data_IF_767325550610
#
_entry.id   IF_767325550610
#
_cell.length_a   1.000
_cell.length_b   1.000
_cell.length_c   1.000
_cell.angle_alpha   90.00
_cell.angle_beta   90.00
_cell.angle_gamma   90.00
#
_symmetry.space_group_name_H-M   'P 1'
#
loop_
_entity.id
_entity.type
_entity.pdbx_description
1 polymer ?
#
# COMPACT_ATOMS: atom_id res chain seq x y z
N UNK A 1 37.12 11.08 -22.85
CA UNK A 1 36.57 12.20 -22.85
C UNK A 1 35.17 12.42 -23.12
N UNK A 2 35.05 13.15 -21.90
CA UNK A 2 33.05 13.55 -21.80
C UNK A 2 32.57 14.51 -22.57
N UNK A 3 31.60 15.19 -22.73
CA UNK A 3 31.63 16.09 -23.85
C UNK A 3 29.88 16.86 -22.72
N UNK A 4 30.06 18.72 -21.93
CA UNK A 4 29.16 18.31 -21.23
C UNK A 4 28.04 19.03 -22.13
N UNK A 5 27.63 19.06 -23.11
CA UNK A 5 26.62 20.05 -24.01
C UNK A 5 25.77 19.01 -24.71
N UNK A 6 24.69 18.28 -24.45
CA UNK A 6 23.93 17.91 -24.95
C UNK A 6 22.60 17.69 -23.99
N UNK A 7 21.81 18.74 -23.79
CA UNK A 7 20.18 18.75 -22.85
C UNK A 7 19.14 18.17 -23.75
N UNK A 8 19.27 16.45 -23.20
CA UNK A 8 18.11 15.49 -24.03
C UNK A 8 18.03 14.38 -22.75
N UNK A 9 17.87 14.04 -21.53
CA UNK A 9 16.70 13.86 -20.86
C UNK A 9 16.24 14.03 -19.43
N UNK A 10 15.19 15.07 -19.74
CA UNK A 10 15.00 14.88 -18.34
C UNK A 10 13.79 13.96 -18.01
N UNK A 11 13.52 13.43 -16.45
CA UNK A 11 12.78 12.93 -15.48
C UNK A 11 13.67 12.03 -14.70
N UNK A 12 13.50 12.59 -13.68
CA UNK A 12 12.75 12.79 -12.11
C UNK A 12 12.21 11.28 -12.29
N UNK A 13 12.30 10.44 -10.46
CA UNK A 13 13.10 11.02 -10.12
C UNK A 13 11.82 9.84 -8.74
N UNK A 14 13.08 8.98 -8.49
CA UNK A 14 12.84 7.83 -7.53
C UNK A 14 11.86 8.27 -6.42
N UNK A 15 10.71 7.36 -5.67
CA UNK A 15 9.99 7.27 -4.68
C UNK A 15 11.07 6.90 -3.18
N UNK A 16 11.34 7.58 -2.56
CA UNK A 16 11.76 7.60 -1.26
C UNK A 16 11.00 7.40 0.05
N UNK A 17 10.88 6.06 0.39
CA UNK A 17 9.90 5.87 1.76
C UNK A 17 10.84 5.98 3.01
N UNK A 18 10.10 7.19 3.82
CA UNK A 18 10.47 6.84 4.96
C UNK A 18 10.20 6.49 5.90
N UNK A 19 10.61 4.68 6.15
CA UNK A 19 10.73 4.12 7.08
C UNK A 19 12.63 2.70 7.05
N UNK A 20 13.24 3.62 7.02
CA UNK A 20 14.55 3.02 7.31
C UNK A 20 15.29 2.20 6.27
N UNK A 21 15.96 2.88 5.53
CA UNK A 21 17.18 2.29 4.65
C UNK A 21 17.39 0.48 4.20
N UNK A 22 17.35 0.18 3.12
CA UNK A 22 17.85 -0.09 2.36
C UNK A 22 17.27 0.04 0.61
N UNK A 23 18.21 0.38 -0.09
CA UNK A 23 17.44 0.96 -1.31
C UNK A 23 17.74 -0.02 -2.79
N UNK A 24 16.77 -1.55 -2.35
CA UNK A 24 15.91 -2.08 -3.34
C UNK A 24 14.83 -1.70 -3.69
N UNK A 25 14.44 -1.09 -5.46
CA UNK A 25 13.22 -0.59 -5.70
C UNK A 25 12.28 -2.21 -5.39
N UNK A 26 11.28 -2.05 -4.48
CA UNK A 26 9.98 -2.51 -4.20
C UNK A 26 9.07 -1.91 -5.26
N UNK A 27 8.58 -2.34 -6.28
CA UNK A 27 7.46 -1.89 -6.97
C UNK A 27 6.37 -2.30 -6.42
N UNK A 28 5.76 -1.83 -5.41
CA UNK A 28 4.69 -2.11 -4.53
C UNK A 28 3.09 -2.54 -5.55
N UNK A 29 3.14 -2.00 -6.86
CA UNK A 29 2.25 -2.21 -7.04
C UNK A 29 2.56 -3.92 -8.37
N UNK A 30 3.62 -4.40 -8.46
CA UNK A 30 3.73 -5.27 -8.82
C UNK A 30 4.41 -6.45 -8.21
N UNK A 31 4.70 -6.48 -6.58
CA UNK A 31 5.01 -7.25 -5.47
C UNK A 31 4.03 -7.49 -4.57
N UNK A 32 2.67 -6.93 -5.07
CA UNK A 32 1.12 -7.22 -3.95
C UNK A 32 1.05 -8.69 -4.44
N UNK A 33 1.73 -9.14 -5.80
CA UNK A 33 1.15 -10.42 -6.21
C UNK A 33 1.96 -11.37 -5.19
N UNK A 34 1.05 -11.74 -3.89
CA UNK A 34 1.67 -12.94 -2.99
C UNK A 34 2.40 -12.22 -1.96
N UNK A 35 2.22 -11.03 -1.38
CA UNK A 35 1.84 -10.85 0.10
C UNK A 35 0.92 -10.34 0.75
N UNK A 36 1.06 -11.26 1.90
CA UNK A 36 -0.44 -11.11 2.29
C UNK A 36 -0.37 -10.07 3.76
N UNK A 37 -1.03 -8.80 3.22
CA UNK A 37 -0.71 -7.64 3.79
C UNK A 37 -2.54 -7.89 5.22
N UNK A 38 -2.00 -7.76 6.65
CA UNK A 38 -2.90 -7.83 7.51
C UNK A 38 -3.59 -6.39 7.53
N UNK A 39 -5.20 -7.00 7.45
CA UNK A 39 -6.25 -5.73 8.03
C UNK A 39 -5.83 -4.99 9.51
N UNK A 40 -6.12 -3.98 9.53
CA UNK A 40 -6.01 -2.96 8.69
C UNK A 40 -5.21 -2.59 7.53
N UNK A 41 -5.53 -2.64 6.49
CA UNK A 41 -4.74 -2.63 5.14
C UNK A 41 -4.82 -0.91 4.53
N UNK A 42 -3.67 -0.55 4.96
CA UNK A 42 -3.71 1.23 4.59
C UNK A 42 -2.91 1.32 3.26
N UNK A 43 -3.66 2.12 2.23
CA UNK A 43 -3.03 2.11 0.74
C UNK A 43 -2.94 3.42 0.32
N UNK A 44 -2.27 4.12 -0.73
CA UNK A 44 -1.91 5.02 -1.56
C UNK A 44 -2.43 4.13 -3.13
N UNK A 45 -3.66 4.80 -3.47
CA UNK A 45 -3.81 4.38 -4.94
C UNK A 45 -3.45 5.74 -5.96
N UNK A 46 -2.01 5.52 -6.36
CA UNK A 46 -1.81 6.63 -7.73
C UNK A 46 -2.06 6.55 -9.00
N UNK A 47 -2.48 6.91 -9.90
CA UNK A 47 -2.93 7.36 -11.20
C UNK A 47 -2.34 8.16 -12.31
N UNK A 48 -0.74 7.76 -12.23
CA UNK A 48 0.60 8.11 -12.86
C UNK A 48 0.16 7.98 -14.41
N UNK A 49 -0.29 6.81 -15.50
CA UNK A 49 -0.54 7.15 -16.57
C UNK A 49 -1.24 7.22 -17.84
N UNK A 50 -2.43 7.48 -16.83
CA UNK A 50 -3.29 8.44 -18.41
C UNK A 50 -3.05 9.54 -18.87
N UNK A 51 -2.31 9.83 -19.92
CA UNK A 51 -2.48 11.24 -20.49
C UNK A 51 -3.88 12.01 -20.67
N UNK A 52 -3.98 12.99 -20.28
CA UNK A 52 -5.26 13.70 -20.41
C UNK A 52 -6.78 13.29 -19.77
N UNK A 53 -6.57 12.50 -18.97
CA UNK A 53 -7.95 11.77 -18.10
C UNK A 53 -8.33 13.30 -16.98
N UNK A 54 -9.19 13.60 -17.35
CA UNK A 54 -9.74 14.77 -16.53
C UNK A 54 -10.53 13.99 -15.57
N UNK A 55 -10.98 12.70 -14.94
CA UNK A 55 -12.00 12.15 -13.94
C UNK A 55 -11.56 10.89 -14.19
N UNK A 56 -10.85 10.34 -12.96
CA UNK A 56 -10.35 9.24 -12.46
C UNK A 56 -11.59 8.35 -11.42
N UNK A 57 -12.20 7.56 -11.44
CA UNK A 57 -13.23 6.61 -10.59
C UNK A 57 -12.59 5.27 -10.25
N UNK A 58 -12.52 5.27 -8.91
CA UNK A 58 -12.11 3.90 -7.94
C UNK A 58 -13.01 3.03 -7.58
N UNK A 59 -13.29 1.78 -7.60
CA UNK A 59 -13.93 0.90 -7.07
C UNK A 59 -12.87 -0.07 -6.45
N UNK A 60 -13.12 -0.27 -5.06
CA UNK A 60 -12.53 -0.95 -3.93
C UNK A 60 -13.23 -2.52 -3.69
N UNK A 61 -14.07 -3.28 -4.61
CA UNK A 61 -15.07 -4.20 -4.00
C UNK A 61 -15.05 -4.34 -2.92
N UNK A 62 -15.09 -3.41 -2.07
CA UNK A 62 -15.70 -3.76 -0.55
C UNK A 62 -16.32 -2.66 -0.50
N UNK A 63 -17.70 -2.52 -1.06
CA UNK A 63 -18.88 -1.41 -1.89
C UNK A 63 -18.77 -0.27 -1.57
N UNK A 64 -17.12 0.55 -1.13
CA UNK A 64 -16.59 1.34 -1.36
C UNK A 64 -16.23 2.44 -3.05
N UNK A 65 -16.60 3.28 -3.41
CA UNK A 65 -15.78 3.88 -4.29
C UNK A 65 -15.16 5.03 -4.27
N UNK A 66 -14.20 5.97 -4.81
CA UNK A 66 -13.65 7.46 -4.67
C UNK A 66 -13.61 7.77 -5.67
N UNK A 67 -13.96 9.12 -6.18
CA UNK A 67 -14.03 10.21 -7.57
C UNK A 67 -12.54 11.23 -6.87
N UNK A 68 -11.89 11.70 -8.57
CA UNK A 68 -10.86 12.27 -8.00
C UNK A 68 -10.70 13.09 -9.27
N UNK A 69 -10.87 14.44 -9.46
CA UNK A 69 -10.21 14.89 -10.29
C UNK A 69 -9.07 15.49 -10.60
N UNK A 70 -8.61 15.84 -11.74
CA UNK A 70 -7.10 15.82 -12.51
C UNK A 70 -6.49 16.34 -11.62
N UNK A 71 -6.59 17.69 -10.54
CA UNK A 71 -5.62 17.91 -9.75
C UNK A 71 -4.81 17.52 -8.27
N UNK A 72 -5.77 15.64 -8.34
CA UNK A 72 -5.14 14.80 -7.29
C UNK A 72 -5.18 13.41 -8.01
N UNK A 73 -3.61 13.31 -8.05
CA UNK A 73 -3.04 11.78 -8.88
C UNK A 73 -3.53 10.18 -7.23
N UNK A 74 -3.85 10.91 -6.75
CA UNK A 74 -3.85 9.59 -5.62
C UNK A 74 -5.35 9.95 -4.50
N UNK A 75 -5.58 8.21 -4.56
CA UNK A 75 -7.46 8.04 -3.34
C UNK A 75 -6.01 7.39 -2.15
N UNK A 76 -6.59 7.29 -0.96
CA UNK A 76 -6.36 6.77 0.23
C UNK A 76 -7.58 5.96 0.50
N UNK A 77 -6.97 4.61 1.04
CA UNK A 77 -8.28 3.45 1.23
C UNK A 77 -7.86 2.55 2.17
N UNK A 78 -8.40 2.20 2.60
CA UNK A 78 -8.48 1.05 4.07
C UNK A 78 -9.06 0.08 3.85
N UNK A 79 -8.55 -1.59 4.05
CA UNK A 79 -9.43 -2.63 3.98
C UNK A 79 -9.29 -2.94 5.27
N UNK A 80 -10.23 -3.13 5.83
CA UNK A 80 -10.96 -3.58 7.46
C UNK A 80 -11.09 -4.76 7.91
N UNK A 81 -11.67 -5.31 6.19
CA UNK A 81 -11.86 -6.61 6.90
C UNK A 81 -11.00 -7.63 6.20
N UNK A 82 -10.20 -8.73 6.64
CA UNK A 82 -9.79 -9.80 5.96
C UNK A 82 -10.58 -10.48 5.33
N UNK A 83 -10.34 -11.08 3.46
CA UNK A 83 -10.60 -11.54 3.01
C UNK A 83 -10.09 -13.27 2.27
N UNK A 84 -10.71 -14.26 2.50
CA UNK A 84 -10.14 -15.11 1.71
C UNK A 84 -9.94 -15.40 0.32
N UNK A 85 -10.94 -14.35 -0.78
CA UNK A 85 -11.14 -13.81 -2.09
C UNK A 85 -10.12 -12.46 -2.10
N UNK A 86 -9.37 -12.23 -3.26
CA UNK A 86 -8.43 -10.68 -3.35
C UNK A 86 -9.70 -10.17 -3.68
N UNK A 87 -9.33 -8.47 -2.81
CA UNK A 87 -10.22 -7.41 -3.42
C UNK A 87 -9.82 -7.00 -4.81
N UNK A 88 -10.95 -6.54 -5.55
CA UNK A 88 -10.51 -5.93 -6.68
C UNK A 88 -10.63 -4.50 -6.88
N UNK A 89 -9.54 -4.19 -6.93
CA UNK A 89 -9.71 -2.62 -7.44
C UNK A 89 -9.92 -2.54 -8.62
N UNK A 90 -10.93 -1.69 -9.13
CA UNK A 90 -10.67 -1.06 -10.49
C UNK A 90 -10.71 0.50 -10.62
N UNK A 91 -9.65 1.04 -11.54
CA UNK A 91 -9.95 2.12 -12.20
C UNK A 91 -10.73 2.43 -13.68
N UNK A 92 -11.55 3.26 -13.46
CA UNK A 92 -11.83 3.70 -14.37
C UNK A 92 -11.64 4.76 -15.25
N UNK A 93 -11.01 6.36 -16.05
CA UNK A 93 -10.73 7.21 -16.38
C UNK A 93 -11.15 7.95 -17.47
N UNK A 94 -11.53 8.92 -17.33
CA UNK A 94 -12.66 9.49 -18.65
C UNK A 94 -11.97 10.94 -19.04
N UNK A 95 -11.25 11.35 -20.55
CA UNK A 95 -10.83 12.33 -20.90
C UNK A 95 -11.47 13.62 -21.00
N UNK A 96 -11.49 14.44 -21.27
CA UNK A 96 -12.33 15.45 -22.07
C UNK A 96 -13.03 15.47 -23.16
N UNK A 97 -12.47 14.80 -23.95
CA UNK A 97 -12.69 14.25 -25.31
C UNK A 97 -13.74 13.10 -25.44
N UNK A 98 -14.50 12.97 -24.15
CA UNK A 98 -14.97 11.53 -23.98
C UNK A 98 -14.00 10.30 -23.92
N UNK A 99 -12.61 10.03 -23.73
CA UNK A 99 -12.27 9.18 -23.86
C UNK A 99 -12.58 7.94 -22.49
N UNK A 100 -12.60 6.86 -22.71
CA UNK A 100 -12.76 5.88 -21.60
C UNK A 100 -11.83 4.64 -21.71
N UNK A 101 -10.96 4.47 -20.65
CA UNK A 101 -9.77 3.67 -20.08
C UNK A 101 -10.44 3.27 -18.69
N UNK A 102 -9.56 1.41 -18.20
CA UNK A 102 -9.97 1.17 -17.35
C UNK A 102 -8.78 0.29 -16.76
N UNK A 103 -7.98 0.17 -15.86
CA UNK A 103 -7.49 -0.61 -15.39
C UNK A 103 -7.74 -1.64 -14.01
N UNK A 104 -7.30 -2.29 -13.62
CA UNK A 104 -7.38 -3.23 -12.10
C UNK A 104 -5.85 -3.81 -11.65
N UNK A 105 -6.55 -4.07 -10.32
CA UNK A 105 -5.30 -4.51 -9.49
C UNK A 105 -6.04 -5.80 -8.50
N UNK A 106 -5.28 -6.80 -8.35
CA UNK A 106 -5.96 -7.64 -6.90
C UNK A 106 -4.94 -7.27 -5.70
N UNK A 107 -5.92 -6.83 -4.44
CA UNK A 107 -4.79 -6.68 -3.39
C UNK A 107 -5.48 -7.89 -2.05
N UNK A 108 -4.84 -8.57 -1.76
CA UNK A 108 -4.80 -9.82 -0.78
C UNK A 108 -4.49 -9.32 0.75
N UNK A 109 -5.87 -9.20 1.76
CA UNK A 109 -5.92 -8.52 2.91
C UNK A 109 -5.96 -9.93 3.85
N UNK A 110 -4.78 -10.07 4.75
CA UNK A 110 -5.06 -11.31 5.89
C UNK A 110 -5.43 -10.69 7.16
N UNK A 111 -5.41 -11.53 7.97
CA UNK A 111 -6.28 -11.22 9.28
C UNK A 111 -4.86 -10.62 10.29
N UNK A 112 -4.91 -9.80 10.91
CA UNK A 112 -4.52 -8.95 11.99
C UNK A 112 -3.82 -10.21 12.94
N UNK A 113 -2.87 -10.42 13.19
CA UNK A 113 -2.18 -11.24 14.67
C UNK A 113 -1.77 -10.44 15.79
N UNK A 114 -1.44 -10.68 17.22
CA UNK A 114 -0.59 -10.64 17.96
C UNK A 114 0.17 -11.67 18.56
N UNK A 115 1.09 -11.64 18.73
CA UNK A 115 2.18 -12.83 18.89
C UNK A 115 2.72 -12.63 20.33
N UNK A 116 2.10 -12.65 21.66
CA UNK A 116 2.34 -12.53 22.60
C UNK A 116 3.10 -14.38 22.94
N UNK A 117 4.39 -13.90 23.88
CA UNK A 117 4.56 -15.20 24.56
C UNK A 117 4.04 -15.82 25.70
N UNK A 118 3.90 -17.18 25.76
CA UNK A 118 2.52 -18.05 26.43
C UNK A 118 3.77 -18.14 27.68
N UNK A 119 5.25 -18.26 28.05
CA UNK A 119 5.99 -18.26 29.12
C UNK A 119 6.57 -17.02 28.94
N UNK A 120 7.36 -16.67 30.41
CA UNK A 120 8.09 -15.83 30.55
C UNK A 120 9.27 -16.48 31.33
N UNK A 121 10.51 -16.06 31.56
CA UNK A 121 11.61 -16.70 32.47
C UNK A 121 12.56 -15.20 32.82
N UNK A 122 12.39 -15.01 33.50
CA UNK A 122 13.11 -13.76 33.98
C UNK A 122 14.37 -14.26 34.28
N UNK A 123 15.26 -14.95 34.31
CA UNK A 123 16.49 -15.77 34.97
C UNK A 123 17.88 -14.83 34.19
N UNK A 124 17.62 -13.89 33.70
CA UNK A 124 18.38 -12.55 33.06
C UNK A 124 19.50 -13.82 32.00
N UNK A 125 18.78 -14.53 31.13
CA UNK A 125 19.51 -15.53 30.22
C UNK A 125 19.47 -14.97 29.13
N UNK A 126 18.77 -13.67 28.46
CA UNK A 126 18.50 -13.04 27.10
C UNK A 126 17.31 -13.85 26.80
N UNK A 127 16.92 -14.78 27.44
CA UNK A 127 15.08 -15.53 26.71
C UNK A 127 14.08 -14.99 27.63
N UNK A 128 13.34 -14.61 26.87
CA UNK A 128 11.68 -14.30 27.38
C UNK A 128 12.21 -14.00 29.00
N UNK A 129 13.11 -12.76 29.07
CA UNK A 129 13.24 -12.01 30.17
C UNK A 129 11.92 -11.23 30.61
N UNK A 130 11.13 -10.25 29.30
CA UNK A 130 10.79 -9.70 29.54
C UNK A 130 9.07 -9.42 28.41
N UNK A 131 8.19 -9.18 29.30
CA UNK A 131 6.84 -9.28 28.41
C UNK A 131 6.62 -8.52 27.39
N UNK A 132 6.87 -9.06 25.58
CA UNK A 132 6.85 -8.14 25.10
C UNK A 132 5.74 -9.08 23.80
N UNK A 133 5.32 -7.92 22.78
CA UNK A 133 4.20 -8.49 22.56
C UNK A 133 4.47 -7.89 20.92
N UNK A 134 4.09 -8.63 20.08
CA UNK A 134 4.41 -8.16 18.70
C UNK A 134 3.13 -8.34 17.70
N UNK A 135 2.98 -7.73 16.63
CA UNK A 135 1.40 -7.12 16.33
C UNK A 135 1.87 -6.86 15.29
N UNK A 136 1.24 -7.16 13.93
CA UNK A 136 0.84 -6.63 12.48
C UNK A 136 -0.85 -6.41 12.45
N UNK A 137 -0.37 -5.07 12.10
CA UNK A 137 -1.75 -4.14 11.55
C UNK A 137 -2.76 -4.14 12.60
N UNK A 138 -2.50 -3.77 14.10
CA UNK A 138 -3.48 -3.71 14.74
C UNK A 138 -3.64 -1.85 14.99
N UNK A 139 -5.00 -1.37 15.22
CA UNK A 139 -5.56 -0.59 15.26
C UNK A 139 -5.57 -0.13 16.33
N UNK A 140 -5.66 -0.75 17.47
CA UNK A 140 -6.00 -0.39 19.14
C UNK A 140 -6.42 -1.64 19.94
N UNK A 141 -5.37 -1.73 20.96
CA UNK A 141 -5.18 -2.49 21.93
C UNK A 141 -4.92 -2.31 23.30
N UNK A 142 -5.81 -2.71 24.04
CA UNK A 142 -5.94 -2.44 25.36
C UNK A 142 -5.18 -3.95 26.16
N UNK A 143 -4.50 -4.25 27.16
CA UNK A 143 -3.81 -5.00 28.10
C UNK A 143 -4.25 -4.53 29.37
N UNK A 144 -5.00 -4.96 30.30
CA UNK A 144 -5.39 -5.17 31.39
C UNK A 144 -4.10 -6.10 32.14
N UNK A 145 -3.81 -5.95 33.46
CA UNK A 145 -2.98 -7.09 33.57
C UNK A 145 -3.22 -7.22 35.17
#
# INVERSE_FOLDING_TARGET
>A
MYDPGDPKNSSRGGWEDYYGNDKEDYNLGKDLEGSINSAPLYLYFYADSSKNAAVYHYFFSDDKTDTVYHELDSVFHVFRIPSAEPYQVKLITYSEEGCIDEDSVKIKVGKSEILAPKYITPNFDGQNDVFRVYDVSIADFEITI
#
